data_IF_421877635382
#
_entry.id   IF_421877635382
#
_cell.length_a   1.000
_cell.length_b   1.000
_cell.length_c   1.000
_cell.angle_alpha   90.00
_cell.angle_beta   90.00
_cell.angle_gamma   90.00
#
_symmetry.space_group_name_H-M   'P 1'
#
loop_
_entity.id
_entity.type
_entity.pdbx_description
1 polymer ?
#
# COMPACT_ATOMS: atom_id res chain seq x y z
N UNK A 1 -7.39 5.72 -13.81
CA UNK A 1 -6.17 5.03 -13.41
C UNK A 1 -6.35 3.66 -12.29
N UNK A 2 -6.57 2.36 -12.30
CA UNK A 2 -7.35 1.97 -11.22
C UNK A 2 -5.83 1.93 -10.46
N UNK A 3 -5.49 2.30 -9.57
CA UNK A 3 -4.49 2.22 -8.27
C UNK A 3 -4.38 0.57 -8.10
N UNK A 4 -3.32 -0.38 -8.25
CA UNK A 4 -3.65 -1.85 -7.79
C UNK A 4 -4.29 -1.91 -6.60
N UNK A 5 -4.85 -1.84 -6.16
CA UNK A 5 -5.51 -2.26 -4.60
C UNK A 5 -4.94 -3.50 -4.05
N UNK A 6 -4.53 -4.54 -5.47
CA UNK A 6 -3.92 -5.72 -5.37
C UNK A 6 -3.13 -5.64 -4.12
N UNK A 7 -1.86 -4.86 -4.39
CA UNK A 7 -0.71 -4.94 -3.70
C UNK A 7 -1.40 -4.51 -1.86
N UNK A 8 -2.75 -4.20 -1.93
CA UNK A 8 -2.52 -3.78 -0.59
C UNK A 8 -2.62 -5.24 0.50
N UNK A 9 -3.30 -6.08 -0.24
CA UNK A 9 -3.40 -7.07 0.04
C UNK A 9 -1.76 -8.34 0.90
N UNK A 10 -0.72 -7.85 0.26
CA UNK A 10 0.40 -8.06 0.64
C UNK A 10 0.75 -7.72 2.02
N UNK A 11 1.75 -8.39 2.78
CA UNK A 11 1.94 -8.08 3.93
C UNK A 11 2.30 -6.70 4.21
N UNK A 12 3.21 -5.65 3.69
CA UNK A 12 3.43 -4.33 4.09
C UNK A 12 2.25 -3.88 4.18
N UNK A 13 1.36 -3.70 2.50
CA UNK A 13 -0.15 -3.03 2.86
C UNK A 13 -1.33 -3.43 3.76
N UNK A 14 -0.71 -4.96 4.64
CA UNK A 14 -1.44 -5.51 5.72
C UNK A 14 -1.26 -4.55 6.19
N UNK A 15 0.10 -4.09 6.88
CA UNK A 15 0.72 -3.97 8.39
C UNK A 15 0.39 -2.21 8.67
N UNK A 16 0.44 -1.85 6.63
CA UNK A 16 0.11 -0.38 6.72
C UNK A 16 -1.05 -0.10 7.15
N UNK A 17 -2.44 -1.14 6.40
CA UNK A 17 -3.71 -0.60 6.62
C UNK A 17 -4.11 -0.80 8.47
N UNK A 18 -3.32 -1.70 8.97
CA UNK A 18 -3.52 -2.24 10.33
C UNK A 18 -3.41 -1.13 11.15
N UNK A 19 -2.13 0.04 11.04
CA UNK A 19 -1.47 0.61 11.22
C UNK A 19 -2.36 2.14 11.48
N UNK A 20 -2.89 2.07 10.05
CA UNK A 20 -3.79 2.89 9.78
C UNK A 20 -4.93 3.12 10.13
N UNK A 21 -5.62 1.62 10.70
CA UNK A 21 -6.59 1.87 11.28
C UNK A 21 -6.60 2.03 12.82
N UNK A 22 -5.06 1.27 13.53
CA UNK A 22 -4.95 2.09 14.94
C UNK A 22 -5.01 3.74 15.32
N UNK A 23 -4.22 4.11 14.30
CA UNK A 23 -4.11 5.57 14.62
C UNK A 23 -5.51 6.35 14.13
N UNK A 24 -6.69 6.14 13.43
CA UNK A 24 -7.66 6.00 13.25
C UNK A 24 -8.74 6.03 14.21
N UNK A 25 -8.32 5.00 15.35
CA UNK A 25 -9.09 4.56 16.40
C UNK A 25 -8.71 5.36 17.48
N UNK A 26 -7.41 5.81 17.25
CA UNK A 26 -6.85 6.70 18.68
C UNK A 26 -6.94 7.99 18.29
N UNK A 27 -7.78 8.24 17.07
CA UNK A 27 -8.30 9.78 16.65
C UNK A 27 -7.10 10.81 16.30
N UNK A 28 -5.95 10.03 16.37
CA UNK A 28 -4.52 10.90 15.51
C UNK A 28 -4.80 10.96 13.99
N UNK A 29 -5.24 10.24 13.60
CA UNK A 29 -5.61 10.24 11.93
C UNK A 29 -7.00 10.46 11.11
N UNK A 30 -7.61 10.87 10.53
CA UNK A 30 -8.84 11.15 9.89
C UNK A 30 -9.25 9.91 8.82
N UNK A 31 -10.46 9.22 8.38
CA UNK A 31 -10.27 8.33 7.87
C UNK A 31 -10.20 8.87 6.53
N UNK A 32 -10.38 10.10 6.19
CA UNK A 32 -9.88 10.34 4.67
C UNK A 32 -8.40 10.98 4.62
N UNK A 33 -7.83 10.71 5.80
CA UNK A 33 -6.12 10.96 5.03
C UNK A 33 -5.52 9.53 5.51
N UNK A 34 -6.43 8.39 6.28
CA UNK A 34 -6.03 7.06 5.53
C UNK A 34 -5.90 6.60 4.17
N UNK A 35 -7.09 7.11 3.61
CA UNK A 35 -7.51 7.01 2.39
C UNK A 35 -6.42 7.57 1.45
N UNK A 36 -6.50 8.61 1.39
CA UNK A 36 -4.92 9.44 0.82
C UNK A 36 -3.58 8.71 0.61
N UNK A 37 -3.30 8.33 1.98
CA UNK A 37 -1.83 7.57 1.67
C UNK A 37 -2.21 6.19 1.56
N UNK A 38 -2.97 5.12 1.63
CA UNK A 38 -3.04 4.23 0.56
C UNK A 38 -3.49 3.92 -0.96
N UNK A 39 -4.08 5.59 -1.20
CA UNK A 39 -3.43 5.88 -2.49
C UNK A 39 -2.13 6.11 -2.90
N UNK A 40 -1.01 6.78 -1.92
CA UNK A 40 0.00 7.31 -2.24
C UNK A 40 0.66 6.28 -2.24
N UNK A 41 0.39 4.97 -1.10
CA UNK A 41 1.00 3.64 -1.00
C UNK A 41 0.59 2.93 -2.76
N UNK A 42 -0.36 2.93 -3.26
CA UNK A 42 -0.57 2.38 -4.24
C UNK A 42 0.65 2.44 -5.69
N UNK A 43 0.49 3.87 -5.58
CA UNK A 43 1.94 4.49 -6.51
C UNK A 43 3.02 4.63 -6.40
N UNK A 44 3.46 4.43 -5.04
CA UNK A 44 4.43 3.98 -4.53
C UNK A 44 5.18 2.86 -5.04
N UNK A 45 4.09 1.95 -4.83
CA UNK A 45 4.64 0.34 -5.09
C UNK A 45 4.79 0.06 -6.11
N UNK A 46 3.81 0.68 -7.11
CA UNK A 46 3.73 0.27 -8.48
C UNK A 46 5.14 0.93 -9.26
N UNK A 47 5.70 1.91 -8.65
CA UNK A 47 7.02 2.63 -9.08
C UNK A 47 8.28 2.10 -8.68
N UNK A 48 8.14 1.36 -7.55
CA UNK A 48 9.26 0.32 -6.72
C UNK A 48 9.56 -0.62 -7.85
N UNK A 49 8.26 -1.35 -8.37
CA UNK A 49 8.14 -2.34 -8.49
C UNK A 49 8.78 -2.57 -10.01
N UNK A 50 8.21 -1.51 -10.96
CA UNK A 50 8.74 -1.15 -12.10
C UNK A 50 10.18 -0.96 -12.40
N UNK A 51 10.91 0.51 -11.54
CA UNK A 51 11.68 0.87 -11.36
C UNK A 51 13.11 -0.22 -11.07
N UNK A 52 12.55 -0.43 -9.30
CA UNK A 52 13.92 -1.01 -8.37
C UNK A 52 13.76 -2.76 -8.79
N UNK A 53 12.53 -3.43 -8.97
CA UNK A 53 12.62 -4.92 -9.24
C UNK A 53 13.36 -4.83 -10.51
N UNK A 54 14.47 -5.97 -10.42
CA UNK A 54 15.12 -6.51 -11.83
C UNK A 54 15.00 -7.83 -11.98
N UNK A 55 14.52 -8.71 -11.00
CA UNK A 55 14.56 -10.25 -10.96
C UNK A 55 13.38 -10.94 -11.34
N UNK A 56 14.00 -11.55 -12.28
CA UNK A 56 13.04 -12.52 -13.04
C UNK A 56 12.87 -13.92 -12.35
N UNK A 57 11.50 -14.09 -11.94
CA UNK A 57 11.42 -15.69 -11.61
C UNK A 57 10.44 -15.97 -12.32
N UNK A 58 10.70 -17.66 -12.91
CA UNK A 58 10.61 -18.89 -13.67
C UNK A 58 9.54 -19.40 -12.93
N UNK A 59 8.00 -19.81 -12.96
CA UNK A 59 7.17 -20.25 -12.34
C UNK A 59 7.33 -21.77 -13.34
N UNK A 60 7.38 -22.99 -12.67
CA UNK A 60 7.39 -24.28 -13.33
C UNK A 60 6.16 -25.12 -13.02
#
# INVERSE_FOLDING_TARGET
MATFELYRRSEIGTCLTETLDEMVQAGTLSPEHAIQILVQFDKSMTEALETKVKSKVSIK
#
